data_IF_666849629193
#
_entry.id   IF_666849629193
#
_cell.length_a   1.000
_cell.length_b   1.000
_cell.length_c   1.000
_cell.angle_alpha   90.00
_cell.angle_beta   90.00
_cell.angle_gamma   90.00
#
_symmetry.space_group_name_H-M   'P 1'
#
loop_
_entity.id
_entity.type
_entity.pdbx_description
1 polymer ?
2 non-polymer ?
3 water ?
#
# COMPACT_ATOMS: atom_id res chain seq x y z
N UNK A 13 22.55 2.23 19.83
CA UNK A 13 22.75 3.71 19.74
C UNK A 13 22.65 4.22 18.30
N UNK A 14 23.23 3.45 17.36
CA UNK A 14 23.22 3.82 15.95
C UNK A 14 21.80 3.78 15.36
N UNK A 15 20.85 3.31 16.17
CA UNK A 15 19.46 3.22 15.75
C UNK A 15 18.62 4.23 16.49
N UNK A 16 19.27 5.08 17.27
CA UNK A 16 18.60 6.14 18.00
C UNK A 16 18.20 7.20 16.96
N UNK A 17 16.97 7.71 17.05
CA UNK A 17 16.37 8.71 16.15
C UNK A 17 17.28 9.69 15.42
N UNK A 18 17.96 10.54 16.17
CA UNK A 18 18.84 11.52 15.55
C UNK A 18 19.96 10.86 14.75
N UNK A 19 20.66 9.94 15.39
CA UNK A 19 21.75 9.23 14.76
C UNK A 19 21.33 8.50 13.49
N UNK A 20 20.20 7.79 13.60
CA UNK A 20 19.69 7.01 12.48
C UNK A 20 19.38 7.86 11.25
N UNK A 21 18.83 9.06 11.46
CA UNK A 21 18.52 9.94 10.35
C UNK A 21 19.82 10.42 9.69
N UNK A 22 20.80 10.78 10.49
CA UNK A 22 22.07 11.23 9.91
C UNK A 22 22.72 10.08 9.15
N UNK A 23 22.62 8.87 9.70
CA UNK A 23 23.22 7.72 9.04
C UNK A 23 22.52 7.46 7.70
N UNK A 24 21.20 7.55 7.70
CA UNK A 24 20.47 7.33 6.47
C UNK A 24 20.85 8.39 5.46
N UNK A 25 21.01 9.63 5.94
CA UNK A 25 21.41 10.75 5.08
C UNK A 25 22.70 10.44 4.32
N UNK A 26 23.72 9.98 5.05
CA UNK A 26 25.01 9.65 4.44
C UNK A 26 24.94 8.45 3.51
N UNK A 27 23.95 7.58 3.71
CA UNK A 27 23.84 6.40 2.88
C UNK A 27 23.12 6.65 1.55
N UNK A 28 22.65 7.87 1.34
CA UNK A 28 21.96 8.19 0.09
C UNK A 28 22.76 7.80 -1.16
N UNK A 29 22.07 7.27 -2.18
CA UNK A 29 22.67 6.85 -3.44
C UNK A 29 23.18 8.06 -4.22
N UNK A 30 24.23 7.87 -5.01
CA UNK A 30 24.75 9.00 -5.77
C UNK A 30 23.80 9.29 -6.91
N UNK A 31 24.10 10.35 -7.64
CA UNK A 31 23.31 10.71 -8.79
C UNK A 31 23.65 9.63 -9.80
N UNK A 32 22.71 9.31 -10.68
CA UNK A 32 22.97 8.30 -11.68
C UNK A 32 22.74 8.84 -13.08
N UNK A 33 23.79 8.84 -13.89
CA UNK A 33 23.70 9.31 -15.26
C UNK A 33 23.65 8.08 -16.15
N UNK A 34 22.63 7.98 -17.00
CA UNK A 34 22.52 6.82 -17.89
C UNK A 34 23.50 6.85 -19.05
N UNK A 35 23.81 8.05 -19.53
CA UNK A 35 24.76 8.22 -20.62
C UNK A 35 24.31 7.59 -21.93
N UNK A 36 23.28 8.17 -22.53
CA UNK A 36 22.75 7.69 -23.81
C UNK A 36 23.69 8.15 -24.92
N UNK A 37 24.21 7.20 -25.72
CA UNK A 37 25.11 7.51 -26.84
C UNK A 37 24.35 8.23 -27.95
N UNK A 44 10.52 1.76 -26.66
CA UNK A 44 11.80 1.15 -27.03
C UNK A 44 12.98 1.93 -26.44
N UNK A 45 13.25 3.13 -26.97
CA UNK A 45 14.36 3.96 -26.49
C UNK A 45 14.06 4.56 -25.11
N UNK A 46 12.87 5.16 -24.97
CA UNK A 46 12.51 5.74 -23.69
C UNK A 46 12.50 4.60 -22.68
N UNK A 47 11.92 3.48 -23.08
CA UNK A 47 11.86 2.31 -22.22
C UNK A 47 13.25 1.71 -22.10
N UNK A 48 14.09 1.99 -23.09
CA UNK A 48 15.46 1.51 -23.11
C UNK A 48 16.22 2.30 -22.06
N UNK A 49 16.01 3.61 -22.07
CA UNK A 49 16.65 4.51 -21.12
C UNK A 49 16.26 4.14 -19.69
N UNK A 50 14.96 4.15 -19.43
CA UNK A 50 14.44 3.83 -18.11
C UNK A 50 14.98 2.51 -17.60
N UNK A 51 15.11 1.55 -18.50
CA UNK A 51 15.62 0.26 -18.11
C UNK A 51 17.11 0.30 -17.81
N UNK A 52 17.87 1.05 -18.60
CA UNK A 52 19.31 1.12 -18.35
C UNK A 52 19.53 1.81 -17.01
N UNK A 53 18.66 2.76 -16.73
CA UNK A 53 18.71 3.53 -15.48
C UNK A 53 18.46 2.65 -14.26
N UNK A 54 17.36 1.90 -14.30
CA UNK A 54 17.00 1.01 -13.20
C UNK A 54 18.16 0.10 -12.86
N UNK A 55 18.64 -0.62 -13.87
CA UNK A 55 19.76 -1.53 -13.68
C UNK A 55 20.88 -0.81 -12.91
N UNK A 56 21.22 0.40 -13.33
CA UNK A 56 22.26 1.17 -12.66
C UNK A 56 21.91 1.57 -11.22
N UNK A 57 20.68 2.05 -11.00
CA UNK A 57 20.28 2.45 -9.67
C UNK A 57 20.22 1.28 -8.70
N UNK A 58 19.84 0.11 -9.22
CA UNK A 58 19.73 -1.09 -8.40
C UNK A 58 21.02 -1.43 -7.71
N UNK A 59 22.14 -1.22 -8.40
CA UNK A 59 23.42 -1.51 -7.79
C UNK A 59 23.59 -0.64 -6.55
N UNK A 60 23.34 0.67 -6.69
CA UNK A 60 23.49 1.61 -5.58
C UNK A 60 22.44 1.39 -4.52
N UNK A 61 21.30 0.84 -4.93
CA UNK A 61 20.25 0.57 -3.96
C UNK A 61 20.76 -0.51 -2.99
N UNK A 62 21.40 -1.55 -3.51
CA UNK A 62 21.93 -2.58 -2.63
C UNK A 62 22.84 -1.91 -1.61
N UNK A 63 23.75 -1.08 -2.10
CA UNK A 63 24.70 -0.41 -1.21
C UNK A 63 23.96 0.34 -0.14
N UNK A 64 22.94 1.08 -0.57
CA UNK A 64 22.14 1.88 0.34
C UNK A 64 21.62 1.00 1.48
N UNK A 65 20.87 -0.03 1.13
CA UNK A 65 20.29 -0.95 2.11
C UNK A 65 21.30 -1.52 3.12
N UNK A 66 22.47 -1.92 2.62
CA UNK A 66 23.51 -2.47 3.51
C UNK A 66 23.97 -1.45 4.55
N UNK A 67 23.91 -0.16 4.21
CA UNK A 67 24.31 0.90 5.12
C UNK A 67 23.23 1.24 6.15
N UNK A 68 22.06 0.61 6.04
CA UNK A 68 21.02 0.87 7.02
C UNK A 68 21.36 0.03 8.24
N UNK A 69 21.57 0.68 9.38
CA UNK A 69 21.92 0.03 10.65
C UNK A 69 21.18 -1.27 10.90
N UNK A 70 21.93 -2.36 10.99
CA UNK A 70 21.31 -3.64 11.25
C UNK A 70 20.76 -4.41 10.07
N UNK A 71 20.67 -3.80 8.89
CA UNK A 71 20.13 -4.55 7.75
C UNK A 71 21.02 -5.76 7.44
N UNK A 72 22.32 -5.52 7.35
CA UNK A 72 23.28 -6.57 7.04
C UNK A 72 23.23 -7.71 8.06
N UNK A 73 22.68 -7.43 9.24
CA UNK A 73 22.58 -8.43 10.27
C UNK A 73 21.36 -9.33 10.18
N UNK A 74 20.40 -9.00 9.32
CA UNK A 74 19.24 -9.87 9.16
C UNK A 74 19.79 -11.08 8.41
N UNK A 75 19.03 -12.16 8.36
CA UNK A 75 19.50 -13.33 7.63
C UNK A 75 19.61 -12.93 6.17
N UNK A 76 20.63 -13.43 5.47
CA UNK A 76 20.79 -13.12 4.07
C UNK A 76 19.49 -13.44 3.36
N UNK A 77 18.77 -14.41 3.90
CA UNK A 77 17.52 -14.79 3.29
C UNK A 77 16.51 -13.64 3.34
N UNK A 78 16.47 -12.94 4.48
CA UNK A 78 15.57 -11.80 4.61
C UNK A 78 16.05 -10.62 3.76
N UNK A 79 17.36 -10.40 3.75
CA UNK A 79 17.94 -9.32 2.98
C UNK A 79 17.53 -9.46 1.51
N UNK A 80 17.71 -10.66 0.98
CA UNK A 80 17.38 -10.93 -0.40
C UNK A 80 15.88 -10.82 -0.64
N UNK A 81 15.13 -11.31 0.34
CA UNK A 81 13.67 -11.29 0.28
C UNK A 81 13.17 -9.83 0.19
N UNK A 82 13.66 -8.99 1.07
CA UNK A 82 13.26 -7.60 1.09
C UNK A 82 13.67 -6.88 -0.18
N UNK A 83 14.94 -7.01 -0.55
CA UNK A 83 15.45 -6.36 -1.76
C UNK A 83 14.71 -6.74 -3.03
N UNK A 84 14.40 -8.03 -3.18
CA UNK A 84 13.71 -8.53 -4.35
C UNK A 84 12.30 -7.96 -4.51
N UNK A 85 11.63 -7.64 -3.42
CA UNK A 85 10.27 -7.11 -3.54
C UNK A 85 10.11 -5.61 -3.38
N UNK A 86 11.12 -4.91 -2.88
CA UNK A 86 10.95 -3.47 -2.70
C UNK A 86 11.58 -2.62 -3.78
N UNK A 87 12.57 -3.16 -4.48
CA UNK A 87 13.31 -2.39 -5.48
C UNK A 87 12.52 -1.41 -6.32
N UNK A 88 11.42 -1.85 -6.92
CA UNK A 88 10.62 -0.96 -7.75
C UNK A 88 10.03 0.18 -6.90
N UNK A 89 9.56 -0.12 -5.70
CA UNK A 89 8.99 0.90 -4.81
C UNK A 89 10.06 1.93 -4.41
N UNK A 90 11.25 1.46 -4.06
CA UNK A 90 12.30 2.38 -3.64
C UNK A 90 12.78 3.27 -4.79
N UNK A 91 12.74 2.74 -6.01
CA UNK A 91 13.15 3.52 -7.17
C UNK A 91 12.12 4.62 -7.36
N UNK A 92 10.84 4.24 -7.24
CA UNK A 92 9.78 5.22 -7.40
C UNK A 92 9.71 6.22 -6.25
N UNK A 93 10.08 5.81 -5.03
CA UNK A 93 10.06 6.77 -3.94
C UNK A 93 11.15 7.79 -4.27
N UNK A 94 12.26 7.30 -4.81
CA UNK A 94 13.35 8.19 -5.18
C UNK A 94 12.93 9.15 -6.27
N UNK A 95 12.25 8.63 -7.30
CA UNK A 95 11.78 9.43 -8.42
C UNK A 95 10.86 10.55 -7.95
N UNK A 96 9.91 10.21 -7.09
CA UNK A 96 8.96 11.18 -6.57
C UNK A 96 9.65 12.28 -5.78
N UNK A 97 10.58 11.89 -4.92
CA UNK A 97 11.27 12.86 -4.10
C UNK A 97 12.07 13.83 -4.95
N UNK A 98 12.73 13.37 -6.01
CA UNK A 98 13.46 14.36 -6.78
C UNK A 98 12.60 15.09 -7.80
N UNK A 99 11.33 14.69 -7.90
CA UNK A 99 10.39 15.32 -8.84
C UNK A 99 9.42 16.18 -8.05
N UNK A 100 9.55 16.13 -6.73
CA UNK A 100 8.65 16.83 -5.83
C UNK A 100 8.45 18.32 -6.02
N UNK A 101 9.48 19.02 -6.48
CA UNK A 101 9.32 20.46 -6.65
C UNK A 101 8.94 20.87 -8.05
N UNK A 102 8.76 19.89 -8.94
CA UNK A 102 8.44 20.20 -10.34
C UNK A 102 7.18 19.53 -10.91
N UNK A 103 6.03 20.12 -10.68
CA UNK A 103 4.79 19.54 -11.20
C UNK A 103 4.81 19.29 -12.72
N UNK A 104 4.18 18.20 -13.15
CA UNK A 104 4.12 17.90 -14.56
C UNK A 104 5.33 17.15 -15.09
N UNK A 105 6.37 17.03 -14.27
CA UNK A 105 7.58 16.36 -14.69
C UNK A 105 8.06 15.27 -13.75
N UNK A 106 8.95 14.43 -14.25
CA UNK A 106 9.53 13.36 -13.45
C UNK A 106 11.06 13.37 -13.63
N UNK A 107 11.78 13.90 -12.67
CA UNK A 107 13.23 13.93 -12.77
C UNK A 107 13.77 12.53 -12.50
N UNK A 108 13.87 11.71 -13.55
CA UNK A 108 14.39 10.35 -13.39
C UNK A 108 15.88 10.33 -13.10
N UNK A 109 16.63 11.10 -13.87
CA UNK A 109 18.07 11.16 -13.68
C UNK A 109 18.54 12.50 -14.21
N UNK A 110 19.75 12.93 -13.84
CA UNK A 110 20.22 14.22 -14.31
C UNK A 110 20.20 14.47 -15.82
N UNK A 111 19.99 13.44 -16.63
CA UNK A 111 19.91 13.72 -18.05
C UNK A 111 18.70 12.99 -18.61
N UNK A 112 17.69 12.87 -17.76
CA UNK A 112 16.48 12.21 -18.16
C UNK A 112 15.28 12.77 -17.43
N UNK A 113 14.74 13.87 -17.96
CA UNK A 113 13.60 14.52 -17.35
C UNK A 113 12.47 14.30 -18.33
N UNK A 114 11.41 13.65 -17.88
CA UNK A 114 10.28 13.38 -18.75
C UNK A 114 9.03 14.04 -18.24
N UNK A 115 8.31 14.76 -19.10
CA UNK A 115 7.06 15.36 -18.63
C UNK A 115 5.94 14.40 -18.99
N UNK A 116 4.81 14.55 -18.33
CA UNK A 116 3.69 13.66 -18.53
C UNK A 116 3.42 13.15 -19.95
N UNK A 117 3.24 14.08 -20.90
CA UNK A 117 2.95 13.71 -22.28
C UNK A 117 3.94 12.81 -22.98
N UNK A 118 5.23 12.93 -22.66
CA UNK A 118 6.20 12.07 -23.29
C UNK A 118 5.82 10.61 -22.98
N UNK A 119 4.85 10.45 -22.07
CA UNK A 119 4.41 9.13 -21.66
C UNK A 119 3.39 8.48 -22.58
N UNK A 120 2.89 9.22 -23.56
CA UNK A 120 1.90 8.68 -24.49
C UNK A 120 2.58 7.79 -25.53
N UNK A 121 3.83 8.10 -25.85
CA UNK A 121 4.61 7.31 -26.80
C UNK A 121 4.43 5.82 -26.51
N UNK A 122 4.88 5.40 -25.34
CA UNK A 122 4.75 3.99 -24.96
C UNK A 122 3.39 3.76 -24.31
N UNK A 123 2.66 2.80 -24.85
CA UNK A 123 1.33 2.47 -24.36
C UNK A 123 1.43 1.90 -22.94
N UNK A 124 0.47 2.26 -22.09
CA UNK A 124 0.47 1.75 -20.74
C UNK A 124 1.29 2.56 -19.75
N UNK A 125 2.17 3.40 -20.27
CA UNK A 125 3.03 4.20 -19.41
C UNK A 125 2.40 5.50 -18.96
N UNK A 126 1.57 6.10 -19.81
CA UNK A 126 0.94 7.35 -19.43
C UNK A 126 0.15 7.17 -18.14
N UNK A 127 -0.49 6.02 -18.01
CA UNK A 127 -1.28 5.70 -16.84
C UNK A 127 -0.38 5.74 -15.59
N UNK A 128 0.73 5.01 -15.65
CA UNK A 128 1.67 4.95 -14.54
C UNK A 128 2.29 6.31 -14.21
N UNK A 129 2.60 7.10 -15.23
CA UNK A 129 3.17 8.42 -15.00
C UNK A 129 2.16 9.25 -14.21
N UNK A 130 0.88 9.13 -14.55
CA UNK A 130 -0.12 9.89 -13.86
C UNK A 130 -0.24 9.49 -12.40
N UNK A 131 0.04 8.23 -12.08
CA UNK A 131 -0.01 7.80 -10.69
C UNK A 131 1.15 8.45 -9.93
N UNK A 132 2.34 8.36 -10.51
CA UNK A 132 3.54 8.90 -9.92
C UNK A 132 3.42 10.40 -9.73
N UNK A 133 2.88 11.09 -10.74
CA UNK A 133 2.72 12.53 -10.67
C UNK A 133 1.70 12.90 -9.60
N UNK A 134 0.70 12.06 -9.41
CA UNK A 134 -0.32 12.32 -8.41
C UNK A 134 0.24 12.08 -7.01
N UNK A 135 0.98 10.99 -6.83
CA UNK A 135 1.54 10.69 -5.52
C UNK A 135 2.56 11.74 -5.14
N UNK A 136 3.39 12.15 -6.11
CA UNK A 136 4.40 13.18 -5.89
C UNK A 136 3.67 14.47 -5.53
N UNK A 137 2.59 14.72 -6.23
CA UNK A 137 1.78 15.89 -6.01
C UNK A 137 1.34 15.97 -4.55
N UNK A 138 0.96 14.82 -4.00
CA UNK A 138 0.51 14.72 -2.63
C UNK A 138 1.62 14.90 -1.58
N UNK A 139 2.83 14.43 -1.90
CA UNK A 139 3.97 14.59 -0.99
C UNK A 139 4.34 16.06 -0.96
N UNK A 140 4.15 16.74 -2.10
CA UNK A 140 4.42 18.17 -2.17
C UNK A 140 3.40 18.92 -1.27
N UNK A 141 2.14 18.51 -1.31
CA UNK A 141 1.09 19.12 -0.50
C UNK A 141 1.33 18.93 0.99
N UNK A 142 1.88 17.78 1.36
CA UNK A 142 2.14 17.49 2.77
C UNK A 142 3.43 18.14 3.20
N UNK A 143 4.16 18.68 2.24
CA UNK A 143 5.43 19.31 2.52
C UNK A 143 6.34 18.28 3.18
N UNK A 144 6.57 17.19 2.46
CA UNK A 144 7.44 16.14 2.94
C UNK A 144 8.81 16.72 3.24
N UNK A 145 9.34 16.42 4.41
CA UNK A 145 10.66 16.92 4.79
C UNK A 145 11.77 15.97 4.35
N UNK A 146 12.99 16.49 4.28
CA UNK A 146 14.14 15.69 3.87
C UNK A 146 14.33 14.56 4.89
N UNK A 147 14.09 14.84 6.17
CA UNK A 147 14.22 13.84 7.24
C UNK A 147 13.12 12.77 7.14
N UNK A 148 11.88 13.21 6.91
CA UNK A 148 10.77 12.28 6.78
C UNK A 148 11.03 11.36 5.57
N UNK A 149 11.35 11.96 4.42
CA UNK A 149 11.64 11.20 3.22
C UNK A 149 12.70 10.12 3.49
N UNK A 150 13.71 10.45 4.29
CA UNK A 150 14.73 9.47 4.61
C UNK A 150 14.16 8.30 5.43
N UNK A 151 13.26 8.57 6.37
CA UNK A 151 12.70 7.48 7.17
C UNK A 151 11.73 6.64 6.34
N UNK A 152 10.87 7.32 5.60
CA UNK A 152 9.88 6.65 4.78
C UNK A 152 10.53 5.65 3.81
N UNK A 153 11.59 6.08 3.14
CA UNK A 153 12.26 5.19 2.20
C UNK A 153 12.83 3.96 2.91
N UNK A 154 13.38 4.14 4.11
CA UNK A 154 13.90 2.97 4.81
C UNK A 154 12.73 2.05 5.12
N UNK A 155 11.62 2.66 5.52
CA UNK A 155 10.43 1.88 5.83
C UNK A 155 9.92 1.11 4.64
N UNK A 156 9.92 1.73 3.46
CA UNK A 156 9.44 1.04 2.28
C UNK A 156 10.21 -0.26 2.11
N UNK A 157 11.51 -0.20 2.34
CA UNK A 157 12.33 -1.39 2.22
C UNK A 157 11.99 -2.40 3.29
N UNK A 158 12.04 -1.98 4.55
CA UNK A 158 11.76 -2.87 5.67
C UNK A 158 10.36 -3.45 5.71
N UNK A 159 9.42 -2.85 4.98
CA UNK A 159 8.04 -3.30 4.99
C UNK A 159 7.61 -3.92 3.65
N UNK A 160 8.55 -4.14 2.75
CA UNK A 160 8.21 -4.66 1.42
C UNK A 160 7.62 -6.07 1.39
N UNK A 161 8.12 -6.96 2.24
CA UNK A 161 7.60 -8.32 2.23
C UNK A 161 7.09 -8.69 3.61
N UNK A 162 5.89 -9.27 3.65
CA UNK A 162 5.24 -9.70 4.90
C UNK A 162 5.87 -11.00 5.42
N UNK A 163 6.10 -11.93 4.49
CA UNK A 163 6.66 -13.24 4.84
C UNK A 163 7.79 -13.26 5.86
N UNK A 164 8.92 -12.62 5.54
CA UNK A 164 10.06 -12.61 6.47
C UNK A 164 9.68 -12.07 7.84
N UNK A 165 8.39 -11.82 8.04
CA UNK A 165 7.92 -11.29 9.31
C UNK A 165 6.87 -12.20 9.95
N UNK A 166 6.38 -13.18 9.20
CA UNK A 166 5.35 -14.09 9.71
C UNK A 166 5.64 -15.56 9.35
N UNK A 174 15.35 -14.21 13.17
CA UNK A 174 15.63 -13.02 12.37
C UNK A 174 14.35 -12.17 12.21
N UNK A 175 13.20 -12.81 12.32
CA UNK A 175 11.94 -12.07 12.22
C UNK A 175 12.02 -11.06 13.37
N UNK A 176 12.36 -11.56 14.57
CA UNK A 176 12.49 -10.70 15.74
C UNK A 176 13.29 -9.48 15.29
N UNK A 177 14.44 -9.72 14.67
CA UNK A 177 15.30 -8.65 14.20
C UNK A 177 14.62 -7.70 13.22
N UNK A 178 13.91 -8.21 12.22
CA UNK A 178 13.27 -7.29 11.27
C UNK A 178 12.26 -6.38 11.97
N UNK A 179 11.45 -6.98 12.85
CA UNK A 179 10.44 -6.22 13.56
C UNK A 179 11.08 -5.10 14.39
N UNK A 180 12.13 -5.43 15.13
CA UNK A 180 12.79 -4.42 15.90
C UNK A 180 13.29 -3.31 15.02
N UNK A 181 13.85 -3.68 13.87
CA UNK A 181 14.35 -2.69 12.92
C UNK A 181 13.23 -1.77 12.39
N UNK A 182 12.13 -2.38 11.95
CA UNK A 182 11.02 -1.61 11.43
C UNK A 182 10.51 -0.65 12.52
N UNK A 183 10.49 -1.10 13.78
CA UNK A 183 10.03 -0.20 14.84
C UNK A 183 11.02 0.96 15.05
N UNK A 184 12.30 0.69 14.88
CA UNK A 184 13.31 1.72 15.05
C UNK A 184 13.10 2.87 14.06
N UNK A 185 12.92 2.53 12.79
CA UNK A 185 12.70 3.58 11.79
C UNK A 185 11.42 4.37 12.08
N UNK A 186 10.39 3.67 12.57
CA UNK A 186 9.12 4.31 12.91
C UNK A 186 9.32 5.30 14.05
N UNK A 187 10.01 4.88 15.10
CA UNK A 187 10.27 5.80 16.20
C UNK A 187 10.94 7.05 15.63
N UNK A 188 11.90 6.83 14.73
CA UNK A 188 12.64 7.91 14.10
C UNK A 188 11.70 8.88 13.41
N UNK A 189 10.82 8.34 12.58
CA UNK A 189 9.86 9.16 11.85
C UNK A 189 8.99 9.92 12.86
N UNK A 190 8.49 9.19 13.85
CA UNK A 190 7.64 9.80 14.89
C UNK A 190 8.41 10.87 15.62
N UNK A 191 9.70 10.63 15.80
CA UNK A 191 10.55 11.59 16.47
C UNK A 191 10.62 12.82 15.58
N UNK A 192 10.93 12.58 14.31
CA UNK A 192 11.05 13.63 13.30
C UNK A 192 9.83 14.54 13.28
N UNK A 193 8.64 13.93 13.27
CA UNK A 193 7.39 14.67 13.24
C UNK A 193 7.23 15.47 14.54
N UNK A 194 7.65 14.87 15.64
CA UNK A 194 7.54 15.52 16.94
C UNK A 194 8.25 16.88 17.00
N UNK A 195 9.52 16.93 16.60
CA UNK A 195 10.24 18.20 16.64
C UNK A 195 9.68 19.20 15.62
N UNK A 196 8.54 18.85 15.04
CA UNK A 196 7.87 19.71 14.08
C UNK A 196 7.16 20.80 14.87
N UNK A 197 6.98 20.55 16.15
CA UNK A 197 6.33 21.52 17.00
C UNK A 197 4.83 21.60 16.82
N UNK A 198 4.26 20.73 16.00
CA UNK A 198 2.81 20.73 15.82
C UNK A 198 2.15 19.98 16.98
N UNK A 199 0.84 20.18 17.15
CA UNK A 199 0.11 19.54 18.25
C UNK A 199 0.14 18.02 18.15
N UNK A 200 -0.30 17.37 19.23
CA UNK A 200 -0.34 15.92 19.25
C UNK A 200 -1.39 15.33 18.33
N UNK A 201 -2.47 16.06 18.10
CA UNK A 201 -3.50 15.54 17.21
C UNK A 201 -2.98 15.59 15.79
N UNK A 202 -2.24 16.66 15.49
CA UNK A 202 -1.67 16.82 14.15
C UNK A 202 -0.52 15.82 13.92
N UNK A 203 0.26 15.57 14.95
CA UNK A 203 1.36 14.61 14.84
C UNK A 203 0.82 13.27 14.43
N UNK A 204 -0.27 12.86 15.06
CA UNK A 204 -0.90 11.58 14.74
C UNK A 204 -1.46 11.61 13.33
N UNK A 205 -2.01 12.75 12.95
CA UNK A 205 -2.59 12.85 11.62
C UNK A 205 -1.51 12.83 10.57
N UNK A 206 -0.42 13.55 10.81
CA UNK A 206 0.66 13.57 9.83
C UNK A 206 1.27 12.18 9.69
N UNK A 207 1.44 11.46 10.80
CA UNK A 207 1.98 10.10 10.74
C UNK A 207 1.01 9.27 9.86
N UNK A 208 -0.27 9.30 10.22
CA UNK A 208 -1.25 8.56 9.45
C UNK A 208 -1.24 9.01 7.96
N UNK A 209 -1.13 10.31 7.71
CA UNK A 209 -1.13 10.78 6.33
C UNK A 209 0.06 10.28 5.53
N UNK A 210 1.21 10.23 6.17
CA UNK A 210 2.43 9.76 5.51
C UNK A 210 2.34 8.27 5.21
N UNK A 211 1.94 7.47 6.19
CA UNK A 211 1.87 6.04 6.01
C UNK A 211 0.91 5.56 4.92
N UNK A 212 -0.24 6.22 4.82
CA UNK A 212 -1.23 5.89 3.80
C UNK A 212 -0.65 6.13 2.42
N UNK A 213 0.27 7.09 2.31
CA UNK A 213 0.86 7.31 1.01
C UNK A 213 1.63 6.08 0.60
N UNK A 214 2.02 5.27 1.58
CA UNK A 214 2.75 4.05 1.27
C UNK A 214 1.93 3.09 0.41
N UNK A 215 0.61 3.07 0.58
CA UNK A 215 -0.25 2.21 -0.22
C UNK A 215 -0.19 2.61 -1.70
N UNK A 216 -0.13 3.92 -1.96
CA UNK A 216 -0.07 4.42 -3.32
C UNK A 216 1.28 4.15 -3.95
N UNK A 217 2.35 4.31 -3.17
CA UNK A 217 3.67 4.00 -3.70
C UNK A 217 3.69 2.51 -4.08
N UNK A 218 3.15 1.68 -3.20
CA UNK A 218 3.10 0.25 -3.47
C UNK A 218 2.32 0.01 -4.76
N UNK A 219 1.18 0.68 -4.85
CA UNK A 219 0.30 0.58 -6.00
C UNK A 219 1.07 0.86 -7.29
N UNK A 220 1.64 2.08 -7.38
CA UNK A 220 2.41 2.48 -8.55
C UNK A 220 3.50 1.44 -8.82
N UNK A 221 4.12 0.95 -7.77
CA UNK A 221 5.14 -0.07 -7.91
C UNK A 221 4.60 -1.31 -8.64
N UNK A 222 3.40 -1.75 -8.28
CA UNK A 222 2.81 -2.92 -8.92
C UNK A 222 2.49 -2.65 -10.38
N UNK A 223 1.92 -1.48 -10.67
CA UNK A 223 1.60 -1.15 -12.05
C UNK A 223 2.86 -1.13 -12.89
N UNK A 224 3.95 -0.64 -12.29
CA UNK A 224 5.23 -0.58 -12.99
C UNK A 224 5.79 -1.96 -13.27
N UNK A 225 5.64 -2.87 -12.30
CA UNK A 225 6.11 -4.24 -12.47
C UNK A 225 5.30 -4.97 -13.53
N UNK A 226 3.99 -4.84 -13.46
CA UNK A 226 3.12 -5.50 -14.43
C UNK A 226 3.55 -5.07 -15.81
N UNK A 227 3.68 -3.77 -16.00
CA UNK A 227 4.08 -3.23 -17.29
C UNK A 227 5.44 -3.73 -17.77
N UNK A 228 6.41 -3.73 -16.86
CA UNK A 228 7.76 -4.17 -17.20
C UNK A 228 7.79 -5.63 -17.64
N UNK A 229 6.95 -6.46 -17.03
CA UNK A 229 6.91 -7.86 -17.39
C UNK A 229 6.13 -8.09 -18.70
N UNK A 230 5.21 -7.20 -19.01
CA UNK A 230 4.43 -7.29 -20.25
C UNK A 230 5.26 -6.76 -21.41
N UNK A 231 6.55 -6.54 -21.18
CA UNK A 231 7.37 -6.00 -22.24
C UNK A 231 8.19 -6.95 -23.08
N UNK A 232 8.20 -6.64 -24.37
CA UNK A 232 8.94 -7.38 -25.37
C UNK A 232 9.40 -6.32 -26.37
N UNK A 237 16.56 -3.86 -21.71
CA UNK A 237 17.42 -4.51 -20.73
C UNK A 237 16.61 -5.29 -19.69
N UNK A 238 17.09 -6.49 -19.32
CA UNK A 238 16.42 -7.35 -18.35
C UNK A 238 16.80 -6.97 -16.92
N UNK A 239 16.14 -5.95 -16.38
CA UNK A 239 16.43 -5.50 -15.04
C UNK A 239 16.30 -6.59 -13.97
N UNK A 240 15.14 -7.25 -13.92
CA UNK A 240 14.89 -8.29 -12.92
C UNK A 240 15.94 -9.38 -12.83
N UNK A 241 16.32 -9.95 -13.97
CA UNK A 241 17.34 -11.01 -13.96
C UNK A 241 18.67 -10.39 -13.50
N UNK A 242 18.94 -9.18 -13.98
CA UNK A 242 20.16 -8.47 -13.62
C UNK A 242 20.16 -8.22 -12.13
N UNK A 243 18.98 -7.97 -11.56
CA UNK A 243 18.87 -7.76 -10.12
C UNK A 243 19.22 -9.06 -9.40
N UNK A 244 18.64 -10.16 -9.88
CA UNK A 244 18.89 -11.45 -9.29
C UNK A 244 20.38 -11.80 -9.31
N UNK A 245 21.08 -11.34 -10.34
CA UNK A 245 22.53 -11.57 -10.44
C UNK A 245 23.25 -10.82 -9.31
N UNK A 246 22.92 -9.53 -9.17
CA UNK A 246 23.51 -8.68 -8.13
C UNK A 246 23.28 -9.28 -6.76
N UNK A 247 22.10 -9.89 -6.62
CA UNK A 247 21.70 -10.51 -5.38
C UNK A 247 22.58 -11.71 -5.10
N UNK A 248 23.28 -12.18 -6.13
CA UNK A 248 24.18 -13.30 -5.94
C UNK A 248 25.59 -12.80 -5.71
N UNK A 249 25.99 -11.73 -6.40
CA UNK A 249 27.34 -11.18 -6.22
C UNK A 249 27.56 -10.88 -4.76
N UNK A 250 26.48 -11.12 -3.98
CA UNK A 250 26.58 -10.91 -2.54
C UNK A 250 25.79 -12.05 -1.89
N UNK B 12 -20.81 17.47 12.15
CA UNK B 12 -19.49 17.32 12.81
C UNK B 12 -19.54 16.14 13.79
N UNK B 13 -20.51 16.17 14.71
CA UNK B 13 -20.68 15.15 15.74
C UNK B 13 -20.90 13.70 15.26
N UNK B 14 -21.64 13.52 14.17
CA UNK B 14 -21.88 12.18 13.65
C UNK B 14 -20.58 11.50 13.19
N UNK B 15 -19.51 12.30 13.09
CA UNK B 15 -18.20 11.80 12.69
C UNK B 15 -17.30 11.67 13.91
N UNK B 16 -17.87 11.89 15.09
CA UNK B 16 -17.13 11.78 16.34
C UNK B 16 -16.72 10.33 16.56
N UNK B 17 -15.48 10.12 17.01
CA UNK B 17 -14.89 8.81 17.28
C UNK B 17 -15.85 7.71 17.74
N UNK B 18 -16.60 7.97 18.78
CA UNK B 18 -17.54 6.97 19.28
C UNK B 18 -18.73 6.71 18.37
N UNK B 19 -19.46 7.76 17.99
CA UNK B 19 -20.61 7.57 17.10
C UNK B 19 -20.17 6.85 15.84
N UNK B 20 -19.08 7.32 15.24
CA UNK B 20 -18.58 6.77 14.00
C UNK B 20 -18.36 5.26 14.03
N UNK B 21 -17.70 4.76 15.06
CA UNK B 21 -17.47 3.33 15.15
C UNK B 21 -18.79 2.55 15.24
N UNK B 22 -19.77 3.09 15.96
CA UNK B 22 -21.04 2.38 16.06
C UNK B 22 -21.77 2.45 14.73
N UNK B 23 -21.67 3.57 14.02
CA UNK B 23 -22.35 3.68 12.74
C UNK B 23 -21.74 2.72 11.74
N UNK B 24 -20.42 2.60 11.76
CA UNK B 24 -19.77 1.69 10.85
C UNK B 24 -20.22 0.28 11.20
N UNK B 25 -20.26 -0.04 12.49
CA UNK B 25 -20.68 -1.35 12.97
C UNK B 25 -22.05 -1.75 12.39
N UNK B 26 -23.02 -0.85 12.48
CA UNK B 26 -24.34 -1.13 11.96
C UNK B 26 -24.36 -1.23 10.44
N UNK B 27 -23.40 -0.56 9.80
CA UNK B 27 -23.34 -0.55 8.35
C UNK B 27 -22.68 -1.79 7.76
N UNK B 28 -22.21 -2.69 8.62
CA UNK B 28 -21.56 -3.90 8.11
C UNK B 28 -22.45 -4.66 7.13
N UNK B 29 -21.85 -5.25 6.10
CA UNK B 29 -22.55 -6.01 5.08
C UNK B 29 -23.10 -7.32 5.65
N UNK B 30 -24.12 -7.88 5.00
CA UNK B 30 -24.68 -9.13 5.48
C UNK B 30 -23.80 -10.28 5.05
N UNK B 31 -24.04 -11.44 5.63
CA UNK B 31 -23.31 -12.63 5.26
C UNK B 31 -23.73 -12.85 3.82
N UNK B 32 -22.86 -13.44 3.01
CA UNK B 32 -23.24 -13.66 1.63
C UNK B 32 -23.17 -15.12 1.24
N UNK B 33 -24.33 -15.70 0.96
CA UNK B 33 -24.41 -17.10 0.54
C UNK B 33 -24.34 -17.13 -0.98
N UNK B 34 -23.30 -17.80 -1.48
CA UNK B 34 -23.09 -17.90 -2.91
C UNK B 34 -24.11 -18.82 -3.60
N UNK B 35 -24.57 -19.84 -2.87
CA UNK B 35 -25.56 -20.79 -3.36
C UNK B 35 -25.22 -21.46 -4.70
N UNK B 36 -24.32 -22.44 -4.65
CA UNK B 36 -23.92 -23.17 -5.83
C UNK B 36 -24.83 -24.39 -6.03
N UNK B 37 -25.45 -24.50 -7.23
CA UNK B 37 -26.36 -25.60 -7.61
C UNK B 37 -25.67 -26.97 -7.61
N UNK B 44 -11.96 -22.69 -13.08
CA UNK B 44 -13.29 -22.55 -13.68
C UNK B 44 -14.41 -22.50 -12.62
N UNK B 45 -14.64 -23.61 -11.91
CA UNK B 45 -15.69 -23.65 -10.89
C UNK B 45 -15.28 -22.84 -9.66
N UNK B 46 -14.14 -23.18 -9.06
CA UNK B 46 -13.69 -22.42 -7.89
C UNK B 46 -13.65 -20.95 -8.27
N UNK B 47 -13.11 -20.68 -9.46
CA UNK B 47 -13.03 -19.30 -9.95
C UNK B 47 -14.40 -18.82 -10.33
N UNK B 48 -15.32 -19.74 -10.59
CA UNK B 48 -16.68 -19.40 -10.94
C UNK B 48 -17.35 -18.98 -9.64
N UNK B 49 -17.06 -19.72 -8.58
CA UNK B 49 -17.63 -19.42 -7.28
C UNK B 49 -17.19 -18.03 -6.85
N UNK B 50 -15.89 -17.87 -6.67
CA UNK B 50 -15.30 -16.61 -6.23
C UNK B 50 -15.81 -15.41 -7.01
N UNK B 51 -16.03 -15.62 -8.29
CA UNK B 51 -16.50 -14.54 -9.12
C UNK B 51 -17.96 -14.21 -8.82
N UNK B 52 -18.79 -15.24 -8.67
CA UNK B 52 -20.20 -15.00 -8.40
C UNK B 52 -20.33 -14.35 -7.03
N UNK B 53 -19.47 -14.76 -6.11
CA UNK B 53 -19.44 -14.23 -4.75
C UNK B 53 -19.12 -12.73 -4.77
N UNK B 54 -18.04 -12.37 -5.46
CA UNK B 54 -17.60 -10.99 -5.56
C UNK B 54 -18.71 -10.12 -6.11
N UNK B 55 -19.35 -10.59 -7.17
CA UNK B 55 -20.43 -9.83 -7.75
C UNK B 55 -21.47 -9.52 -6.66
N UNK B 56 -21.89 -10.55 -5.93
CA UNK B 56 -22.86 -10.38 -4.84
C UNK B 56 -22.36 -9.46 -3.71
N UNK B 57 -21.12 -9.61 -3.32
CA UNK B 57 -20.61 -8.76 -2.26
C UNK B 57 -20.60 -7.30 -2.68
N UNK B 58 -20.23 -7.06 -3.95
CA UNK B 58 -20.17 -5.71 -4.49
C UNK B 58 -21.44 -4.93 -4.30
N UNK B 59 -22.57 -5.60 -4.44
CA UNK B 59 -23.83 -4.91 -4.27
C UNK B 59 -23.88 -4.36 -2.84
N UNK B 60 -23.58 -5.22 -1.87
CA UNK B 60 -23.62 -4.83 -0.47
C UNK B 60 -22.52 -3.86 -0.09
N UNK B 61 -21.43 -3.92 -0.84
CA UNK B 61 -20.35 -3.01 -0.55
C UNK B 61 -20.82 -1.58 -0.84
N UNK B 62 -21.53 -1.39 -1.96
CA UNK B 62 -22.02 -0.05 -2.28
C UNK B 62 -22.89 0.43 -1.11
N UNK B 63 -23.81 -0.41 -0.66
CA UNK B 63 -24.68 -0.04 0.43
C UNK B 63 -23.84 0.41 1.60
N UNK B 64 -22.87 -0.41 1.94
CA UNK B 64 -21.97 -0.12 3.05
C UNK B 64 -21.40 1.29 2.94
N UNK B 65 -20.71 1.58 1.83
CA UNK B 65 -20.11 2.89 1.60
C UNK B 65 -21.09 4.05 1.76
N UNK B 66 -22.31 3.89 1.27
CA UNK B 66 -23.33 4.92 1.39
C UNK B 66 -23.76 5.16 2.83
N UNK B 67 -23.43 4.23 3.72
CA UNK B 67 -23.78 4.38 5.13
C UNK B 67 -22.67 5.05 5.94
N UNK B 68 -21.52 5.26 5.31
CA UNK B 68 -20.41 5.92 6.01
C UNK B 68 -20.69 7.40 6.00
N UNK B 69 -20.83 8.01 7.18
CA UNK B 69 -21.11 9.43 7.37
C UNK B 69 -20.40 10.35 6.40
N UNK B 70 -21.18 11.05 5.58
CA UNK B 70 -20.58 11.96 4.64
C UNK B 70 -20.16 11.41 3.29
N UNK B 71 -20.05 10.08 3.15
CA UNK B 71 -19.65 9.54 1.85
C UNK B 71 -20.59 10.06 0.77
N UNK B 72 -21.88 9.89 1.01
CA UNK B 72 -22.91 10.33 0.08
C UNK B 72 -22.81 11.82 -0.24
N UNK B 73 -22.19 12.60 0.64
CA UNK B 73 -22.08 14.02 0.40
C UNK B 73 -20.84 14.45 -0.38
N UNK B 74 -20.14 13.48 -0.97
CA UNK B 74 -18.99 13.80 -1.78
C UNK B 74 -19.60 13.90 -3.16
N UNK B 75 -18.84 14.33 -4.15
CA UNK B 75 -19.38 14.40 -5.49
C UNK B 75 -19.50 12.99 -6.04
N UNK B 76 -20.54 12.75 -6.83
CA UNK B 76 -20.77 11.44 -7.40
C UNK B 76 -19.51 10.98 -8.13
N UNK B 77 -18.72 11.94 -8.61
CA UNK B 77 -17.52 11.59 -9.33
C UNK B 77 -16.49 10.94 -8.41
N UNK B 78 -16.39 11.41 -7.17
CA UNK B 78 -15.44 10.83 -6.23
C UNK B 78 -15.98 9.52 -5.65
N UNK B 79 -17.29 9.45 -5.44
CA UNK B 79 -17.91 8.24 -4.92
C UNK B 79 -17.60 7.10 -5.89
N UNK B 80 -17.77 7.37 -7.18
CA UNK B 80 -17.51 6.39 -8.22
C UNK B 80 -16.02 6.06 -8.33
N UNK B 81 -15.17 7.08 -8.21
CA UNK B 81 -13.71 6.86 -8.29
C UNK B 81 -13.27 5.94 -7.17
N UNK B 82 -13.67 6.28 -5.96
CA UNK B 82 -13.31 5.51 -4.80
C UNK B 82 -13.79 4.06 -4.92
N UNK B 83 -15.08 3.87 -5.10
CA UNK B 83 -15.63 2.52 -5.23
C UNK B 83 -14.91 1.69 -6.28
N UNK B 84 -14.74 2.24 -7.46
CA UNK B 84 -14.07 1.52 -8.53
C UNK B 84 -12.63 1.15 -8.22
N UNK B 85 -11.97 1.96 -7.41
CA UNK B 85 -10.58 1.69 -7.04
C UNK B 85 -10.42 0.77 -5.84
N UNK B 86 -11.36 0.82 -4.91
CA UNK B 86 -11.21 0.04 -3.69
C UNK B 86 -11.81 -1.36 -3.61
N UNK B 87 -12.91 -1.58 -4.34
CA UNK B 87 -13.63 -2.84 -4.22
C UNK B 87 -12.84 -4.11 -3.95
N UNK B 88 -11.79 -4.37 -4.72
CA UNK B 88 -11.02 -5.59 -4.50
C UNK B 88 -10.34 -5.57 -3.12
N UNK B 89 -9.83 -4.41 -2.71
CA UNK B 89 -9.18 -4.27 -1.40
C UNK B 89 -10.19 -4.48 -0.27
N UNK B 90 -11.35 -3.83 -0.37
CA UNK B 90 -12.35 -3.99 0.67
C UNK B 90 -12.82 -5.44 0.78
N UNK B 91 -12.90 -6.13 -0.36
CA UNK B 91 -13.33 -7.53 -0.37
C UNK B 91 -12.27 -8.36 0.35
N UNK B 92 -11.01 -8.08 0.03
CA UNK B 92 -9.93 -8.82 0.65
C UNK B 92 -9.79 -8.45 2.12
N UNK B 93 -10.08 -7.22 2.49
CA UNK B 93 -9.97 -6.85 3.89
C UNK B 93 -11.05 -7.69 4.62
N UNK B 94 -12.20 -7.82 3.99
CA UNK B 94 -13.29 -8.59 4.56
C UNK B 94 -12.89 -10.06 4.71
N UNK B 95 -12.28 -10.61 3.66
CA UNK B 95 -11.84 -12.00 3.68
C UNK B 95 -10.88 -12.24 4.85
N UNK B 96 -9.86 -11.39 4.93
CA UNK B 96 -8.86 -11.50 6.00
C UNK B 96 -9.48 -11.46 7.39
N UNK B 97 -10.38 -10.51 7.60
CA UNK B 97 -11.01 -10.38 8.90
C UNK B 97 -11.79 -11.61 9.31
N UNK B 98 -12.59 -12.18 8.42
CA UNK B 98 -13.32 -13.36 8.85
C UNK B 98 -12.53 -14.67 8.80
N UNK B 99 -11.29 -14.59 8.29
CA UNK B 99 -10.40 -15.75 8.22
C UNK B 99 -9.36 -15.60 9.32
N UNK B 100 -9.43 -14.47 10.01
CA UNK B 100 -8.45 -14.15 11.03
C UNK B 100 -8.21 -15.13 12.16
N UNK B 101 -9.19 -15.95 12.48
CA UNK B 101 -8.97 -16.86 13.57
C UNK B 101 -8.65 -18.28 13.15
N UNK B 102 -8.58 -18.49 11.83
CA UNK B 102 -8.31 -19.81 11.30
C UNK B 102 -7.14 -19.89 10.35
N UNK B 103 -5.93 -20.04 10.90
CA UNK B 103 -4.77 -20.14 10.02
C UNK B 103 -4.89 -21.25 8.96
N UNK B 104 -4.31 -20.99 7.79
CA UNK B 104 -4.33 -21.97 6.72
C UNK B 104 -5.61 -21.97 5.90
N UNK B 105 -6.60 -21.20 6.31
CA UNK B 105 -7.86 -21.17 5.58
C UNK B 105 -8.32 -19.78 5.25
N UNK B 106 -9.21 -19.68 4.27
CA UNK B 106 -9.76 -18.41 3.89
C UNK B 106 -11.27 -18.57 3.88
N UNK B 107 -11.95 -18.01 4.88
CA UNK B 107 -13.39 -18.08 4.95
C UNK B 107 -13.97 -17.00 4.01
N UNK B 108 -14.18 -17.38 2.75
CA UNK B 108 -14.73 -16.46 1.75
C UNK B 108 -16.21 -16.17 1.99
N UNK B 109 -16.99 -17.19 2.29
CA UNK B 109 -18.40 -17.02 2.54
C UNK B 109 -18.83 -18.22 3.36
N UNK B 110 -20.03 -18.19 3.93
CA UNK B 110 -20.50 -19.31 4.75
C UNK B 110 -20.53 -20.70 4.09
N UNK B 111 -20.49 -20.78 2.77
CA UNK B 111 -20.48 -22.11 2.17
C UNK B 111 -19.33 -22.15 1.18
N UNK B 112 -18.21 -21.57 1.58
CA UNK B 112 -17.05 -21.51 0.73
C UNK B 112 -15.78 -21.22 1.51
N UNK B 113 -15.27 -22.24 2.17
CA UNK B 113 -14.06 -22.12 2.95
C UNK B 113 -13.03 -22.85 2.13
N UNK B 114 -11.89 -22.22 1.89
CA UNK B 114 -10.83 -22.82 1.12
C UNK B 114 -9.55 -22.84 1.92
N UNK B 115 -8.76 -23.92 1.81
CA UNK B 115 -7.48 -23.92 2.52
C UNK B 115 -6.38 -23.72 1.49
N UNK B 116 -5.22 -23.29 1.95
CA UNK B 116 -4.10 -23.02 1.06
C UNK B 116 -4.01 -23.92 -0.17
N UNK B 117 -3.85 -25.22 0.08
CA UNK B 117 -3.71 -26.23 -0.97
C UNK B 117 -4.72 -26.18 -2.12
N UNK B 118 -6.00 -26.01 -1.81
CA UNK B 118 -7.00 -25.94 -2.88
C UNK B 118 -6.64 -24.83 -3.88
N UNK B 119 -5.71 -23.97 -3.49
CA UNK B 119 -5.31 -22.88 -4.35
C UNK B 119 -4.39 -23.31 -5.47
N UNK B 120 -3.97 -24.57 -5.46
CA UNK B 120 -3.09 -25.09 -6.49
C UNK B 120 -3.84 -25.41 -7.77
N UNK B 121 -5.10 -25.79 -7.64
CA UNK B 121 -5.93 -26.11 -8.80
C UNK B 121 -5.75 -25.04 -9.87
N UNK B 122 -6.20 -23.82 -9.57
CA UNK B 122 -6.06 -22.73 -10.53
C UNK B 122 -4.65 -22.14 -10.42
N UNK B 123 -4.01 -22.00 -11.58
CA UNK B 123 -2.67 -21.47 -11.65
C UNK B 123 -2.70 -19.99 -11.31
N UNK B 124 -1.66 -19.53 -10.64
CA UNK B 124 -1.58 -18.13 -10.27
C UNK B 124 -2.24 -17.79 -8.94
N UNK B 125 -3.30 -18.52 -8.60
CA UNK B 125 -4.03 -18.29 -7.37
C UNK B 125 -3.26 -18.65 -6.11
N UNK B 126 -2.43 -19.69 -6.18
CA UNK B 126 -1.69 -20.08 -5.00
C UNK B 126 -0.85 -18.95 -4.39
N UNK B 127 -0.25 -18.15 -5.26
CA UNK B 127 0.57 -17.04 -4.81
C UNK B 127 -0.30 -16.04 -4.05
N UNK B 128 -1.43 -15.65 -4.66
CA UNK B 128 -2.32 -14.71 -4.03
C UNK B 128 -2.78 -15.21 -2.66
N UNK B 129 -3.20 -16.48 -2.59
CA UNK B 129 -3.63 -17.05 -1.31
C UNK B 129 -2.54 -16.91 -0.26
N UNK B 130 -1.30 -17.18 -0.64
CA UNK B 130 -0.24 -17.05 0.33
C UNK B 130 -0.07 -15.62 0.82
N UNK B 131 -0.38 -14.65 -0.04
CA UNK B 131 -0.28 -13.25 0.40
C UNK B 131 -1.38 -12.99 1.43
N UNK B 132 -2.61 -13.33 1.06
CA UNK B 132 -3.78 -13.13 1.91
C UNK B 132 -3.62 -13.84 3.24
N UNK B 133 -3.15 -15.08 3.21
CA UNK B 133 -2.95 -15.83 4.44
C UNK B 133 -1.88 -15.19 5.30
N UNK B 134 -0.83 -14.69 4.66
CA UNK B 134 0.26 -14.05 5.41
C UNK B 134 -0.18 -12.74 6.01
N UNK B 135 -0.95 -11.95 5.27
CA UNK B 135 -1.42 -10.67 5.79
C UNK B 135 -2.40 -10.88 6.94
N UNK B 136 -3.21 -11.94 6.81
CA UNK B 136 -4.18 -12.30 7.84
C UNK B 136 -3.38 -12.71 9.08
N UNK B 137 -2.28 -13.43 8.87
CA UNK B 137 -1.46 -13.85 9.98
C UNK B 137 -0.90 -12.64 10.73
N UNK B 138 -0.54 -11.61 9.98
CA UNK B 138 -0.02 -10.41 10.61
C UNK B 138 -1.11 -9.67 11.40
N UNK B 139 -2.37 -9.75 10.95
CA UNK B 139 -3.46 -9.10 11.66
C UNK B 139 -3.82 -9.87 12.92
N UNK B 140 -3.62 -11.18 12.88
CA UNK B 140 -3.88 -12.03 14.05
C UNK B 140 -2.79 -11.81 15.11
N UNK B 141 -1.54 -11.63 14.67
CA UNK B 141 -0.44 -11.40 15.59
C UNK B 141 -0.60 -10.05 16.28
N UNK B 142 -1.12 -9.07 15.56
CA UNK B 142 -1.32 -7.73 16.11
C UNK B 142 -2.57 -7.68 16.98
N UNK B 143 -3.35 -8.75 16.95
CA UNK B 143 -4.58 -8.82 17.69
C UNK B 143 -5.48 -7.66 17.26
N UNK B 144 -5.86 -7.68 15.99
CA UNK B 144 -6.72 -6.66 15.43
C UNK B 144 -8.06 -6.64 16.14
N UNK B 145 -8.48 -5.47 16.59
CA UNK B 145 -9.73 -5.33 17.31
C UNK B 145 -10.90 -5.09 16.36
N UNK B 146 -12.08 -5.53 16.78
CA UNK B 146 -13.27 -5.38 15.96
C UNK B 146 -13.49 -3.92 15.57
N UNK B 147 -13.19 -2.97 16.46
CA UNK B 147 -13.40 -1.59 16.06
C UNK B 147 -12.23 -1.00 15.27
N UNK B 148 -11.03 -1.55 15.47
CA UNK B 148 -9.87 -1.11 14.69
C UNK B 148 -10.18 -1.54 13.26
N UNK B 149 -10.66 -2.79 13.11
CA UNK B 149 -11.01 -3.33 11.81
C UNK B 149 -12.06 -2.47 11.09
N UNK B 150 -13.06 -1.99 11.83
CA UNK B 150 -14.09 -1.16 11.22
C UNK B 150 -13.50 0.17 10.66
N UNK B 151 -12.56 0.77 11.37
CA UNK B 151 -11.96 2.01 10.90
C UNK B 151 -11.05 1.77 9.70
N UNK B 152 -10.22 0.74 9.82
CA UNK B 152 -9.29 0.38 8.77
C UNK B 152 -10.02 0.19 7.44
N UNK B 153 -11.10 -0.59 7.46
CA UNK B 153 -11.84 -0.85 6.25
C UNK B 153 -12.42 0.45 5.68
N UNK B 154 -12.81 1.37 6.54
CA UNK B 154 -13.34 2.65 6.06
C UNK B 154 -12.18 3.43 5.43
N UNK B 155 -11.00 3.30 6.02
CA UNK B 155 -9.85 4.01 5.48
C UNK B 155 -9.47 3.46 4.12
N UNK B 156 -9.47 2.14 3.98
CA UNK B 156 -9.14 1.53 2.70
C UNK B 156 -9.96 2.19 1.59
N UNK B 157 -11.26 2.37 1.83
CA UNK B 157 -12.12 2.97 0.83
C UNK B 157 -11.73 4.43 0.60
N UNK B 158 -11.73 5.21 1.66
CA UNK B 158 -11.41 6.64 1.55
C UNK B 158 -10.01 6.94 1.01
N UNK B 159 -9.12 5.97 1.09
CA UNK B 159 -7.74 6.14 0.64
C UNK B 159 -7.43 5.35 -0.63
N UNK B 160 -8.45 4.79 -1.28
CA UNK B 160 -8.20 3.99 -2.48
C UNK B 160 -7.72 4.80 -3.67
N UNK B 161 -8.21 6.01 -3.86
CA UNK B 161 -7.79 6.80 -5.00
C UNK B 161 -7.18 8.13 -4.62
N UNK B 162 -6.03 8.42 -5.21
CA UNK B 162 -5.31 9.66 -4.95
C UNK B 162 -5.90 10.86 -5.68
N UNK B 163 -6.19 10.67 -6.97
CA UNK B 163 -6.72 11.72 -7.82
C UNK B 163 -7.79 12.63 -7.18
N UNK B 164 -8.85 12.02 -6.64
CA UNK B 164 -9.90 12.82 -6.00
C UNK B 164 -9.43 13.65 -4.81
N UNK B 165 -8.12 13.64 -4.59
CA UNK B 165 -7.55 14.38 -3.48
C UNK B 165 -6.50 15.40 -3.95
N UNK B 166 -6.07 15.29 -5.21
CA UNK B 166 -5.07 16.20 -5.77
C UNK B 166 -5.45 16.72 -7.16
N UNK B 174 -14.83 19.30 -3.27
CA UNK B 174 -15.13 17.96 -2.77
C UNK B 174 -13.86 17.32 -2.20
N UNK B 175 -12.71 17.73 -2.71
CA UNK B 175 -11.45 17.20 -2.21
C UNK B 175 -11.41 17.59 -0.73
N UNK B 176 -11.79 18.84 -0.45
CA UNK B 176 -11.84 19.37 0.89
C UNK B 176 -12.63 18.39 1.75
N UNK B 177 -13.75 17.93 1.20
CA UNK B 177 -14.60 16.99 1.91
C UNK B 177 -13.98 15.62 2.13
N UNK B 178 -13.31 15.08 1.12
CA UNK B 178 -12.70 13.77 1.29
C UNK B 178 -11.62 13.82 2.36
N UNK B 179 -10.77 14.83 2.28
CA UNK B 179 -9.69 14.97 3.25
C UNK B 179 -10.26 15.06 4.67
N UNK B 180 -11.33 15.83 4.84
CA UNK B 180 -11.90 15.94 6.16
C UNK B 180 -12.34 14.56 6.65
N UNK B 181 -13.05 13.84 5.79
CA UNK B 181 -13.55 12.50 6.09
C UNK B 181 -12.42 11.50 6.42
N UNK B 182 -11.36 11.55 5.61
CA UNK B 182 -10.24 10.66 5.83
C UNK B 182 -9.59 10.99 7.17
N UNK B 183 -9.65 12.25 7.58
CA UNK B 183 -9.08 12.65 8.87
C UNK B 183 -9.98 12.19 10.01
N UNK B 184 -11.29 12.19 9.77
CA UNK B 184 -12.26 11.76 10.77
C UNK B 184 -12.06 10.29 11.14
N UNK B 185 -12.03 9.42 10.15
CA UNK B 185 -11.83 8.01 10.40
C UNK B 185 -10.51 7.79 11.13
N UNK B 186 -9.47 8.51 10.72
CA UNK B 186 -8.16 8.41 11.35
C UNK B 186 -8.24 8.81 12.83
N UNK B 187 -8.86 9.95 13.12
CA UNK B 187 -9.02 10.34 14.52
C UNK B 187 -9.70 9.21 15.27
N UNK B 188 -10.70 8.62 14.63
CA UNK B 188 -11.45 7.53 15.22
C UNK B 188 -10.54 6.35 15.54
N UNK B 189 -9.72 5.95 14.57
CA UNK B 189 -8.80 4.85 14.77
C UNK B 189 -7.85 5.20 15.92
N UNK B 190 -7.34 6.43 15.91
CA UNK B 190 -6.42 6.90 16.95
C UNK B 190 -7.13 6.91 18.28
N UNK B 191 -8.42 7.19 18.24
CA UNK B 191 -9.21 7.22 19.45
C UNK B 191 -9.30 5.78 19.98
N UNK B 192 -9.66 4.86 19.08
CA UNK B 192 -9.80 3.44 19.41
C UNK B 192 -8.53 2.90 20.06
N UNK B 193 -7.38 3.22 19.48
CA UNK B 193 -6.11 2.74 19.99
C UNK B 193 -5.82 3.38 21.34
N UNK B 194 -6.25 4.63 21.51
CA UNK B 194 -6.01 5.33 22.76
C UNK B 194 -6.64 4.62 23.96
N UNK B 195 -7.94 4.35 23.90
CA UNK B 195 -8.59 3.69 25.02
C UNK B 195 -8.04 2.28 25.25
N UNK B 196 -7.06 1.90 24.44
CA UNK B 196 -6.43 0.60 24.58
C UNK B 196 -5.66 0.63 25.91
N UNK B 197 -5.42 1.84 26.38
CA UNK B 197 -4.70 2.00 27.63
C UNK B 197 -3.20 1.85 27.53
N UNK B 198 -2.70 1.40 26.39
CA UNK B 198 -1.26 1.24 26.25
C UNK B 198 -0.54 2.59 26.24
N UNK B 199 0.79 2.56 26.38
CA UNK B 199 1.58 3.79 26.41
C UNK B 199 1.46 4.65 25.17
N UNK B 200 2.14 5.79 25.18
CA UNK B 200 2.10 6.69 24.04
C UNK B 200 3.07 6.29 22.93
N UNK B 201 4.14 5.60 23.26
CA UNK B 201 5.07 5.17 22.23
C UNK B 201 4.44 3.99 21.52
N UNK B 202 3.74 3.16 22.29
CA UNK B 202 3.06 1.99 21.73
C UNK B 202 1.88 2.42 20.85
N UNK B 203 1.16 3.44 21.27
CA UNK B 203 0.03 3.93 20.50
C UNK B 203 0.49 4.34 19.12
N UNK B 204 1.65 4.98 19.08
CA UNK B 204 2.21 5.42 17.82
C UNK B 204 2.69 4.23 17.00
N UNK B 205 3.29 3.27 17.68
CA UNK B 205 3.79 2.10 16.99
C UNK B 205 2.63 1.29 16.44
N UNK B 206 1.56 1.16 17.22
CA UNK B 206 0.42 0.38 16.77
C UNK B 206 -0.24 1.06 15.58
N UNK B 207 -0.34 2.39 15.61
CA UNK B 207 -0.93 3.13 14.49
C UNK B 207 -0.06 2.85 13.24
N UNK B 208 1.24 3.03 13.38
CA UNK B 208 2.14 2.77 12.27
C UNK B 208 2.01 1.31 11.79
N UNK B 209 1.99 0.35 12.72
CA UNK B 209 1.89 -1.06 12.34
C UNK B 209 0.64 -1.39 11.56
N UNK B 210 -0.48 -0.81 11.97
CA UNK B 210 -1.74 -1.06 11.30
C UNK B 210 -1.72 -0.43 9.93
N UNK B 211 -1.22 0.79 9.84
CA UNK B 211 -1.21 1.45 8.54
C UNK B 211 -0.31 0.80 7.51
N UNK B 212 0.87 0.35 7.93
CA UNK B 212 1.79 -0.29 7.01
C UNK B 212 1.12 -1.51 6.43
N UNK B 213 0.27 -2.16 7.21
CA UNK B 213 -0.42 -3.32 6.69
C UNK B 213 -1.23 -2.95 5.47
N UNK B 214 -1.69 -1.71 5.40
CA UNK B 214 -2.48 -1.28 4.25
C UNK B 214 -1.71 -1.49 2.95
N UNK B 215 -0.39 -1.34 2.97
CA UNK B 215 0.42 -1.55 1.75
C UNK B 215 0.30 -2.98 1.25
N UNK B 216 0.21 -3.92 2.19
CA UNK B 216 0.09 -5.32 1.82
C UNK B 216 -1.31 -5.63 1.29
N UNK B 217 -2.32 -5.00 1.89
CA UNK B 217 -3.68 -5.22 1.40
C UNK B 217 -3.76 -4.69 -0.04
N UNK B 218 -3.22 -3.49 -0.25
CA UNK B 218 -3.23 -2.89 -1.59
C UNK B 218 -2.53 -3.87 -2.55
N UNK B 219 -1.35 -4.30 -2.15
CA UNK B 219 -0.53 -5.22 -2.92
C UNK B 219 -1.35 -6.43 -3.36
N UNK B 220 -1.86 -7.20 -2.39
CA UNK B 220 -2.69 -8.37 -2.68
C UNK B 220 -3.82 -7.98 -3.61
N UNK B 221 -4.40 -6.81 -3.38
CA UNK B 221 -5.48 -6.32 -4.23
C UNK B 221 -5.01 -6.23 -5.68
N UNK B 222 -3.79 -5.76 -5.90
CA UNK B 222 -3.27 -5.64 -7.26
C UNK B 222 -3.04 -7.01 -7.90
N UNK B 223 -2.46 -7.93 -7.16
CA UNK B 223 -2.23 -9.26 -7.70
C UNK B 223 -3.56 -9.92 -8.05
N UNK B 224 -4.59 -9.62 -7.26
CA UNK B 224 -5.90 -10.17 -7.51
C UNK B 224 -6.50 -9.59 -8.77
N UNK B 225 -6.43 -8.27 -8.91
CA UNK B 225 -6.96 -7.60 -10.10
C UNK B 225 -6.24 -8.10 -11.35
N UNK B 226 -4.92 -8.19 -11.27
CA UNK B 226 -4.13 -8.64 -12.40
C UNK B 226 -4.60 -10.02 -12.81
N UNK B 227 -4.64 -10.93 -11.85
CA UNK B 227 -5.07 -12.30 -12.12
C UNK B 227 -6.48 -12.34 -12.70
N UNK B 228 -7.37 -11.54 -12.15
CA UNK B 228 -8.76 -11.50 -12.63
C UNK B 228 -8.86 -11.05 -14.08
N UNK B 229 -7.99 -10.13 -14.49
CA UNK B 229 -8.03 -9.66 -15.87
C UNK B 229 -7.36 -10.63 -16.84
N UNK B 230 -6.44 -11.44 -16.34
CA UNK B 230 -5.76 -12.44 -17.18
C UNK B 230 -6.67 -13.65 -17.34
N UNK B 231 -7.94 -13.50 -17.00
CA UNK B 231 -8.81 -14.67 -17.10
C UNK B 231 -9.69 -14.85 -18.32
N UNK B 232 -9.79 -16.12 -18.69
CA UNK B 232 -10.59 -16.56 -19.80
C UNK B 232 -10.93 -18.01 -19.50
N UNK B 237 -17.69 -15.17 -14.38
CA UNK B 237 -18.54 -13.99 -14.33
C UNK B 237 -17.73 -12.69 -14.47
N UNK B 238 -18.27 -11.73 -15.23
CA UNK B 238 -17.60 -10.44 -15.43
C UNK B 238 -17.86 -9.50 -14.26
N UNK B 239 -17.10 -9.66 -13.19
CA UNK B 239 -17.31 -8.82 -12.02
C UNK B 239 -17.13 -7.33 -12.30
N UNK B 240 -16.01 -6.97 -12.93
CA UNK B 240 -15.72 -5.56 -13.20
C UNK B 240 -16.77 -4.81 -14.00
N UNK B 241 -17.27 -5.42 -15.06
CA UNK B 241 -18.30 -4.76 -15.87
C UNK B 241 -19.59 -4.67 -15.05
N UNK B 242 -19.89 -5.74 -14.32
CA UNK B 242 -21.08 -5.79 -13.47
C UNK B 242 -21.02 -4.71 -12.40
N UNK B 243 -19.80 -4.38 -11.96
CA UNK B 243 -19.60 -3.34 -10.97
C UNK B 243 -19.88 -1.98 -11.61
N UNK B 244 -19.47 -1.82 -12.87
CA UNK B 244 -19.69 -0.58 -13.59
C UNK B 244 -21.18 -0.33 -13.82
N UNK B 245 -21.93 -1.42 -13.98
CA UNK B 245 -23.38 -1.32 -14.15
C UNK B 245 -24.00 -0.82 -12.84
N UNK B 246 -23.57 -1.42 -11.72
CA UNK B 246 -24.07 -1.06 -10.40
C UNK B 246 -23.75 0.39 -10.13
N UNK B 247 -22.61 0.80 -10.66
CA UNK B 247 -22.17 2.17 -10.50
C UNK B 247 -23.06 3.11 -11.30
N UNK B 248 -23.64 2.60 -12.38
CA UNK B 248 -24.53 3.44 -13.17
C UNK B 248 -25.91 3.47 -12.51
N UNK B 249 -26.34 2.30 -12.01
CA UNK B 249 -27.64 2.15 -11.36
C UNK B 249 -27.83 3.35 -10.42
N UNK B 250 -26.74 3.73 -9.79
CA UNK B 250 -26.75 4.88 -8.93
C UNK B 250 -25.89 6.01 -9.53
#
# INVERSE_FOLDING_TARGET
MHHHHHHRELLLDALSPEQLVLTLLEAEPPHVLISRPSAPFTEASMMMSLTKLADKELVHMISWAKKIPGFVELSLFDQVRLLESCWMEVLMMGLMWRSIDHPGKLIFAPDLVLDRDEGKCVEGILEIFDMLLATTSRFRELKLQHKEYLCVKAMILLNSSMYPLVTATQDADSSRKLAHLLNAVTDALVWVIAKSGISSQQQSMRLANLLMLLSHVRHASNKGMEHLLNMKCKNVVPVYDLLLEMLNAHVLRGCKS
MHHHHHHRELLLDALSPEQLVLTLLEAEPPHVLISRPSAPFTEASMMMSLTKLADKELVHMISWAKKIPGFVELSLFDQVRLLESCWMEVLMMGLMWRSIDHPGKLIFAPDLVLDRDEGKCVEGILEIFDMLLATTSRFRELKLQHKEYLCVKAMILLNSSMYPLVTATQDADSSRKLAHLLNAVTDALVWVIAKSGISSQQQSMRLANLLMLLSHVRHASNKGMEHLLNMKCKNVVPVYDLLLEMLNAHVLRGCKS
#
